data_IF_233548236438
#
_entry.id   IF_233548236438
#
_cell.length_a   1.000
_cell.length_b   1.000
_cell.length_c   1.000
_cell.angle_alpha   90.00
_cell.angle_beta   90.00
_cell.angle_gamma   90.00
#
_symmetry.space_group_name_H-M   'P 1'
#
loop_
_entity.id
_entity.type
_entity.pdbx_description
1 polymer ?
#
# COMPACT_ATOMS: atom_id res chain seq x y z
N UNK A 1 10.10 4.37 -0.65
CA UNK A 1 8.41 3.90 -1.11
C UNK A 1 8.62 3.56 0.36
N UNK A 2 7.64 3.55 1.36
CA UNK A 2 6.74 3.57 2.41
C UNK A 2 5.48 2.76 2.48
N UNK A 3 5.30 1.44 3.41
CA UNK A 3 4.48 0.73 3.36
C UNK A 3 3.92 0.72 4.88
N UNK A 4 2.34 0.65 5.25
CA UNK A 4 2.14 0.21 6.37
C UNK A 4 1.05 -0.98 6.16
N UNK A 5 1.57 -1.75 7.15
CA UNK A 5 0.45 -2.84 7.12
C UNK A 5 -0.89 -2.83 8.17
N UNK A 6 -2.09 -2.65 7.79
CA UNK A 6 -2.93 -2.32 8.63
C UNK A 6 -3.99 -3.54 8.94
N UNK A 7 -4.42 -3.78 9.95
CA UNK A 7 -5.06 -5.22 10.60
C UNK A 7 -5.11 -5.34 11.67
N UNK A 8 -6.28 -6.44 12.19
CA UNK A 8 -6.56 -6.63 13.86
C UNK A 8 -5.64 -7.74 14.25
N UNK A 9 -5.04 -7.78 15.16
CA UNK A 9 -3.87 -8.93 16.04
C UNK A 9 -4.38 -10.10 15.14
N UNK A 10 -3.20 -10.49 15.45
CA UNK A 10 -3.19 -12.17 14.90
C UNK A 10 -3.26 -12.58 13.15
N UNK A 11 -3.77 -11.70 12.50
CA UNK A 11 -3.86 -11.27 11.10
C UNK A 11 -2.26 -11.53 10.56
N UNK A 12 -1.30 -11.50 10.92
CA UNK A 12 0.28 -11.85 10.60
C UNK A 12 0.75 -10.91 9.95
N UNK A 13 0.67 -9.50 10.01
CA UNK A 13 1.31 -8.72 9.88
C UNK A 13 2.62 -8.48 9.81
N UNK A 14 3.23 -8.73 11.26
CA UNK A 14 4.38 -8.75 11.29
C UNK A 14 5.26 -9.77 10.68
N UNK A 15 4.81 -11.00 10.66
CA UNK A 15 4.93 -12.51 9.90
C UNK A 15 5.35 -12.06 8.48
N UNK A 16 4.15 -11.48 7.66
CA UNK A 16 4.48 -10.68 6.38
C UNK A 16 5.58 -9.74 6.47
N UNK A 17 5.76 -8.81 7.23
CA UNK A 17 6.93 -7.64 6.69
C UNK A 17 8.51 -8.67 7.15
N UNK A 18 8.39 -9.39 8.18
CA UNK A 18 9.21 -10.31 8.57
C UNK A 18 9.86 -10.99 7.89
N UNK A 19 8.99 -12.01 6.77
CA UNK A 19 9.47 -12.81 5.60
C UNK A 19 9.84 -11.94 4.73
N UNK A 20 9.04 -11.00 4.24
CA UNK A 20 9.37 -9.87 3.21
C UNK A 20 11.01 -9.22 3.51
N UNK A 21 11.50 -8.93 4.86
CA UNK A 21 12.51 -8.50 5.35
C UNK A 21 13.49 -9.29 5.14
N UNK A 22 13.06 -10.93 5.37
CA UNK A 22 14.56 -12.02 5.04
C UNK A 22 14.70 -11.89 3.44
N UNK A 23 14.05 -11.55 2.27
CA UNK A 23 14.54 -11.37 1.33
C UNK A 23 15.48 -10.53 0.71
N UNK A 24 16.08 -9.04 1.45
CA UNK A 24 16.77 -8.59 1.36
C UNK A 24 18.50 -9.47 2.40
N UNK A 25 19.53 -8.70 1.98
CA UNK A 25 21.04 -9.25 2.29
C UNK A 25 20.62 -8.35 3.70
N UNK A 26 21.22 -9.00 5.31
CA UNK A 26 21.67 -8.18 6.47
C UNK A 26 21.78 -6.93 6.42
N UNK A 27 23.09 -6.53 5.37
CA UNK A 27 23.63 -5.83 5.04
C UNK A 27 22.61 -4.18 4.51
N UNK A 28 21.41 -4.67 4.17
CA UNK A 28 20.50 -3.54 3.32
C UNK A 28 19.53 -4.02 3.78
N UNK A 29 19.53 -4.41 5.51
CA UNK A 29 18.06 -4.28 6.32
C UNK A 29 18.32 -3.45 7.74
N UNK A 30 17.24 -2.61 7.90
CA UNK A 30 17.59 -2.38 10.03
C UNK A 30 16.39 -2.53 10.20
N UNK A 31 16.30 -3.98 10.87
CA UNK A 31 15.34 -4.00 11.70
C UNK A 31 14.98 -3.71 13.14
N UNK A 32 13.57 -2.90 13.46
CA UNK A 32 14.04 -2.59 14.62
C UNK A 32 12.46 -2.81 15.59
N UNK A 33 12.54 -3.55 16.40
CA UNK A 33 11.11 -3.76 17.29
C UNK A 33 10.40 -2.08 17.77
N UNK A 34 11.09 -1.06 18.00
CA UNK A 34 10.91 -0.17 18.74
C UNK A 34 12.15 0.66 18.18
N UNK A 35 11.78 2.12 17.54
CA UNK A 35 12.55 2.96 17.48
C UNK A 35 11.89 4.59 17.87
N UNK A 36 13.28 4.88 19.16
CA UNK A 36 12.68 6.16 19.21
C UNK A 36 13.15 7.33 18.33
N UNK A 37 12.06 8.15 18.32
CA UNK A 37 12.43 9.09 17.47
C UNK A 37 13.67 10.12 17.28
N UNK A 38 14.76 10.11 18.54
CA UNK A 38 15.66 10.50 18.64
C UNK A 38 17.18 10.03 18.03
N UNK A 39 16.87 8.09 18.06
CA UNK A 39 18.04 7.32 17.98
C UNK A 39 17.96 7.54 16.30
N UNK A 40 17.17 8.13 15.56
CA UNK A 40 17.59 7.75 14.03
C UNK A 40 18.16 8.99 13.81
N UNK A 41 18.61 10.13 14.50
CA UNK A 41 19.49 11.32 13.96
C UNK A 41 21.09 10.96 14.53
N UNK A 42 21.33 10.26 15.48
CA UNK A 42 22.15 9.73 16.09
C UNK A 42 22.83 8.32 15.88
N UNK A 43 22.25 7.63 14.83
CA UNK A 43 22.76 6.57 13.73
C UNK A 43 24.50 6.84 13.20
N UNK A 44 24.94 5.81 13.37
CA UNK A 44 26.21 5.95 12.29
C UNK A 44 26.07 6.75 11.17
N UNK A 45 26.97 7.92 10.12
CA UNK A 45 26.81 8.18 9.08
C UNK A 45 26.45 6.92 7.79
N UNK A 46 25.46 6.78 7.35
CA UNK A 46 25.10 6.33 5.77
C UNK A 46 24.43 4.90 6.77
N UNK A 47 24.31 4.53 7.56
CA UNK A 47 23.44 3.59 8.47
C UNK A 47 22.38 3.15 7.93
N UNK A 48 21.89 4.59 6.80
CA UNK A 48 20.09 4.55 6.61
C UNK A 48 20.38 4.66 5.48
N UNK A 49 20.99 5.35 4.50
CA UNK A 49 21.44 5.02 3.31
C UNK A 49 21.05 3.92 2.53
N UNK A 50 20.07 3.95 1.28
CA UNK A 50 19.52 2.71 0.69
C UNK A 50 19.22 1.16 1.58
N UNK A 51 19.02 1.70 3.03
CA UNK A 51 18.12 0.49 3.67
C UNK A 51 16.61 0.29 3.51
N UNK A 52 16.35 -0.85 3.90
CA UNK A 52 15.01 -1.42 4.14
C UNK A 52 15.23 -1.31 5.42
N UNK A 53 14.34 -0.23 6.36
CA UNK A 53 13.93 0.29 7.76
C UNK A 53 12.73 -0.45 8.03
N UNK A 54 12.60 -1.82 9.11
CA UNK A 54 11.71 -2.35 9.52
C UNK A 54 11.51 -2.07 10.77
N UNK A 55 10.20 -1.01 10.86
CA UNK A 55 9.77 -0.49 12.31
C UNK A 55 9.03 -2.01 13.03
N UNK A 56 8.44 -2.04 14.20
CA UNK A 56 7.53 -2.83 14.44
C UNK A 56 5.93 -2.27 14.48
N UNK A 57 5.53 -2.99 15.77
CA UNK A 57 3.75 -2.83 15.88
C UNK A 57 4.09 -1.02 16.40
N UNK A 58 3.39 0.11 15.30
CA UNK A 58 2.67 1.19 16.08
C UNK A 58 1.99 0.87 17.11
N UNK A 59 2.34 2.03 18.12
CA UNK A 59 1.49 2.05 19.38
C UNK A 59 -0.37 2.54 18.79
N UNK A 60 -1.10 2.14 19.88
CA UNK A 60 -2.62 2.70 19.45
C UNK A 60 -2.66 3.84 19.64
N UNK A 61 -1.83 4.33 20.72
CA UNK A 61 -2.57 5.65 21.46
C UNK A 61 -2.18 6.79 20.28
N UNK A 62 -3.57 7.91 19.92
CA UNK A 62 -3.43 8.43 19.35
C UNK A 62 -3.31 9.93 19.66
N UNK A 63 -1.82 10.28 20.29
CA UNK A 63 -1.97 11.33 21.49
C UNK A 63 -0.51 12.23 20.62
N UNK A 64 -0.39 13.45 20.49
CA UNK A 64 0.55 14.28 19.87
C UNK A 64 1.48 13.98 20.49
N UNK A 65 2.03 12.96 21.07
CA UNK A 65 3.37 12.51 21.08
C UNK A 65 3.33 11.60 20.37
N UNK A 66 2.37 10.58 20.22
CA UNK A 66 2.59 9.62 19.32
C UNK A 66 3.01 10.14 17.73
N UNK A 67 2.41 11.00 17.11
CA UNK A 67 2.49 11.81 16.33
C UNK A 67 3.82 12.54 15.99
N UNK A 68 4.39 13.08 17.08
CA UNK A 68 5.99 13.63 17.21
C UNK A 68 7.30 11.73 16.87
N UNK A 69 6.57 11.07 17.73
CA UNK A 69 7.54 9.73 17.42
C UNK A 69 7.38 9.38 15.78
N UNK A 70 6.64 9.29 14.86
CA UNK A 70 7.09 9.16 13.56
C UNK A 70 7.32 10.12 12.86
N UNK A 71 7.31 11.92 13.00
CA UNK A 71 7.94 12.80 12.52
C UNK A 71 9.02 12.41 11.60
N UNK A 72 10.22 11.94 12.14
CA UNK A 72 11.25 11.88 12.05
C UNK A 72 11.10 10.90 10.67
N UNK A 73 10.65 10.05 10.67
CA UNK A 73 10.69 8.92 9.70
C UNK A 73 9.73 9.31 8.67
N UNK A 74 8.43 10.34 8.88
CA UNK A 74 7.96 10.89 7.48
C UNK A 74 8.85 11.98 7.08
N UNK A 75 9.35 12.68 7.64
CA UNK A 75 10.81 13.82 7.06
C UNK A 75 11.28 12.56 6.41
N UNK A 76 12.15 11.81 6.65
CA UNK A 76 12.90 11.08 5.54
C UNK A 76 12.52 10.25 4.50
N UNK A 77 11.07 9.80 4.44
CA UNK A 77 10.03 9.45 3.48
C UNK A 77 10.23 10.63 2.32
N UNK A 78 9.66 11.91 2.94
CA UNK A 78 9.71 12.55 2.15
C UNK A 78 10.73 13.69 1.19
N UNK A 79 11.88 13.89 2.50
CA UNK A 79 12.93 14.71 1.58
C UNK A 79 14.08 13.67 1.42
N UNK A 80 14.13 12.19 1.79
CA UNK A 80 15.22 11.64 2.02
C UNK A 80 16.47 11.89 3.14
N UNK A 81 16.04 12.48 3.50
CA UNK A 81 17.10 13.02 4.46
C UNK A 81 16.79 13.87 5.84
N UNK A 82 17.50 13.74 7.02
CA UNK A 82 16.95 14.25 8.25
C UNK A 82 18.08 14.88 8.69
N UNK A 83 17.39 16.22 8.98
CA UNK A 83 18.39 17.08 9.96
C UNK A 83 17.60 17.90 10.84
N UNK A 84 18.66 17.75 12.06
CA UNK A 84 18.67 18.41 13.75
C UNK A 84 19.15 19.44 13.76
N UNK A 85 18.69 20.46 14.50
CA UNK A 85 19.83 21.12 14.77
C UNK A 85 19.37 21.51 16.29
N UNK A 86 20.48 20.98 17.08
CA UNK A 86 19.61 21.27 18.71
C UNK A 86 21.22 21.92 19.50
N UNK A 87 20.78 22.13 20.67
CA UNK A 87 22.16 22.83 21.11
C UNK A 87 23.16 21.85 22.31
N UNK A 88 24.13 21.93 22.18
CA UNK A 88 24.87 20.68 23.48
C UNK A 88 25.63 21.73 24.71
N UNK A 89 25.68 21.27 25.70
CA UNK A 89 26.95 21.86 26.73
C UNK A 89 28.01 21.52 26.80
N UNK A 90 28.76 22.33 26.15
CA UNK A 90 30.28 21.64 26.26
C UNK A 90 31.15 21.81 27.61
N UNK A 91 32.20 22.19 28.05
CA UNK A 91 33.00 23.16 28.60
C UNK A 91 33.48 24.29 28.42
N UNK A 92 33.30 24.82 26.86
CA UNK A 92 33.11 25.74 26.62
C UNK A 92 32.20 26.61 26.47
N UNK A 93 31.31 26.13 26.95
CA UNK A 93 29.72 27.17 26.80
C UNK A 93 28.80 26.07 26.11
N UNK A 94 27.43 26.77 26.31
CA UNK A 94 26.67 26.33 24.61
C UNK A 94 26.81 26.66 23.58
N UNK A 95 27.20 25.71 22.34
CA UNK A 95 26.94 25.71 21.09
C UNK A 95 25.87 24.78 20.41
N UNK A 96 25.64 25.32 19.51
CA UNK A 96 24.93 24.83 18.71
C UNK A 96 25.33 23.65 17.21
N UNK A 97 25.13 23.04 17.51
CA UNK A 97 25.49 21.84 16.56
C UNK A 97 24.16 21.04 15.61
N UNK A 98 24.60 21.05 14.27
CA UNK A 98 23.16 20.31 13.10
C UNK A 98 23.90 18.46 13.06
N UNK A 99 23.08 17.92 13.21
CA UNK A 99 23.20 16.91 13.32
C UNK A 99 22.12 16.37 11.29
N UNK A 100 22.93 15.63 10.85
CA UNK A 100 22.83 15.01 9.49
C UNK A 100 22.46 13.91 9.40
N UNK A 101 21.30 12.99 8.76
CA UNK A 101 21.66 11.54 8.37
C UNK A 101 20.72 11.17 6.72
N UNK A 102 21.57 10.80 5.71
CA UNK A 102 21.27 10.42 4.74
C UNK A 102 20.24 9.35 4.52
N UNK A 103 18.95 9.55 3.71
CA UNK A 103 18.58 8.52 3.28
C UNK A 103 19.13 8.51 1.71
N UNK A 104 18.30 7.74 0.87
CA UNK A 104 17.27 7.40 1.02
C UNK A 104 16.56 6.10 1.56
N UNK A 105 15.51 5.60 1.82
CA UNK A 105 14.87 4.44 2.88
C UNK A 105 13.96 3.94 2.42
N UNK A 106 13.74 2.81 2.09
CA UNK A 106 12.62 1.82 1.91
C UNK A 106 11.86 1.43 3.35
N UNK A 107 10.58 1.58 3.90
CA UNK A 107 10.25 1.52 5.24
C UNK A 107 9.03 0.76 5.33
N UNK A 108 8.52 0.01 6.36
CA UNK A 108 7.67 -0.97 6.48
C UNK A 108 7.37 -0.62 8.50
N UNK A 109 5.58 -1.00 8.58
CA UNK A 109 5.59 -0.85 9.50
C UNK A 109 4.11 -1.87 9.84
N UNK A 110 4.21 -2.15 10.82
CA UNK A 110 2.48 -3.05 11.27
C UNK A 110 1.47 -2.02 12.24
N UNK A 111 0.51 -1.63 12.04
CA UNK A 111 -0.94 -1.73 12.83
C UNK A 111 -2.03 -1.83 13.22
N UNK A 112 -2.28 -1.90 14.58
CA UNK A 112 -3.39 -2.20 14.94
C UNK A 112 -4.85 -1.25 15.00
N UNK A 113 -4.41 -0.09 14.55
CA UNK A 113 -4.82 1.24 14.63
C UNK A 113 -6.40 0.88 13.91
N UNK A 114 -7.69 1.17 14.03
CA UNK A 114 -8.34 1.41 13.18
C UNK A 114 -8.22 2.72 11.93
N UNK A 115 -7.44 3.40 12.66
CA UNK A 115 -7.69 4.62 11.72
C UNK A 115 -5.87 5.22 11.49
N UNK A 116 -5.21 5.47 10.42
CA UNK A 116 -3.57 5.75 9.92
C UNK A 116 -3.98 7.53 9.71
N UNK A 117 -2.97 8.04 10.40
CA UNK A 117 -3.08 9.74 10.18
C UNK A 117 -2.99 9.80 8.78
N UNK A 118 -4.14 10.85 8.32
CA UNK A 118 -3.74 11.38 6.79
C UNK A 118 -2.35 11.83 6.48
N UNK A 119 -1.53 11.59 6.99
CA UNK A 119 -0.82 12.36 6.84
C UNK A 119 0.50 11.15 7.00
N UNK A 120 0.32 10.28 6.77
CA UNK A 120 0.90 8.94 6.62
C UNK A 120 0.84 8.32 5.68
N UNK A 121 -0.94 7.42 5.71
CA UNK A 121 -1.59 7.89 4.96
C UNK A 121 -1.64 7.95 3.29
N UNK A 122 -1.13 9.49 3.29
CA UNK A 122 -0.56 10.18 1.92
C UNK A 122 0.54 9.83 1.48
N UNK A 123 1.60 9.07 2.52
CA UNK A 123 3.33 9.26 2.13
C UNK A 123 3.38 7.44 1.92
N UNK A 124 2.49 6.89 2.77
CA UNK A 124 2.38 5.31 2.85
C UNK A 124 1.60 4.64 1.97
N UNK A 125 1.85 3.53 0.96
CA UNK A 125 0.85 2.43 1.01
C UNK A 125 0.37 1.59 1.98
N UNK A 126 -0.95 1.84 2.02
CA UNK A 126 -1.56 1.20 3.28
C UNK A 126 -1.99 -0.32 2.84
N UNK A 127 -1.87 -1.40 3.01
CA UNK A 127 -1.71 -3.05 3.06
C UNK A 127 -2.39 -3.37 3.96
N UNK A 128 -3.43 -4.26 3.50
CA UNK A 128 -4.43 -5.25 4.66
C UNK A 128 -3.55 -6.71 4.16
N UNK A 129 -3.54 -7.53 5.54
CA UNK A 129 -3.20 -9.13 5.26
C UNK A 129 -5.00 -9.90 4.60
N UNK A 130 -5.15 -10.38 3.97
CA UNK A 130 -6.09 -11.12 3.49
C UNK A 130 -6.31 -12.19 4.82
N UNK A 131 -7.36 -11.85 5.33
CA UNK A 131 -8.84 -12.42 6.14
C UNK A 131 -9.21 -12.84 6.15
N UNK A 132 -9.77 -13.99 4.41
CA UNK A 132 -10.29 -14.87 4.11
C UNK A 132 -10.09 -16.04 4.84
N UNK A 133 -11.30 -16.73 5.30
CA UNK A 133 -11.93 -17.99 6.16
C UNK A 133 -10.45 -19.30 4.97
N UNK A 134 -10.47 -18.83 3.50
CA UNK A 134 -9.94 -19.45 2.82
C UNK A 134 -7.96 -19.66 2.81
N UNK A 135 -7.78 -18.28 3.25
CA UNK A 135 -6.46 -18.15 3.51
C UNK A 135 -6.03 -18.62 4.89
N UNK A 136 -7.11 -18.43 6.17
CA UNK A 136 -7.17 -18.98 6.96
C UNK A 136 -6.52 -20.28 7.12
N UNK A 137 -7.84 -21.32 6.04
CA UNK A 137 -7.45 -22.82 6.00
C UNK A 137 -6.01 -22.96 5.23
N UNK A 138 -5.63 -22.32 4.35
CA UNK A 138 -4.05 -22.26 3.67
C UNK A 138 -3.30 -22.56 4.95
N UNK A 139 -3.04 -21.56 5.47
CA UNK A 139 -2.25 -21.56 6.82
C UNK A 139 -1.95 -22.48 7.51
N UNK A 140 -3.14 -22.83 8.09
CA UNK A 140 -3.64 -24.18 8.89
C UNK A 140 -2.77 -25.63 8.38
N UNK A 141 -3.20 -25.29 6.94
CA UNK A 141 -2.61 -26.60 6.24
C UNK A 141 -1.23 -26.77 6.18
N UNK A 142 -0.81 -25.28 5.69
CA UNK A 142 1.04 -25.10 5.97
C UNK A 142 1.56 -25.65 7.16
N UNK A 143 1.07 -25.09 8.41
CA UNK A 143 1.26 -25.38 9.72
C UNK A 143 1.70 -26.56 10.22
N UNK A 144 -0.03 -27.54 9.44
CA UNK A 144 0.60 -28.91 9.84
C UNK A 144 0.75 -29.92 9.38
N UNK A 145 1.52 -29.17 7.79
CA UNK A 145 2.55 -30.20 7.12
C UNK A 145 3.84 -30.12 7.25
N UNK A 146 4.09 -28.73 8.18
CA UNK A 146 6.07 -28.28 8.64
C UNK A 146 5.29 -29.28 9.87
N UNK A 147 4.58 -29.56 10.95
CA UNK A 147 4.50 -30.23 11.91
C UNK A 147 4.83 -31.66 11.75
N UNK A 148 4.41 -31.89 10.42
CA UNK A 148 4.55 -33.49 10.04
C UNK A 148 5.50 -33.83 9.67
N UNK A 149 6.67 -32.94 9.20
CA UNK A 149 8.21 -33.18 9.26
C UNK A 149 7.92 -32.94 7.45
N UNK A 150 6.84 -32.53 7.05
CA UNK A 150 6.25 -32.64 5.27
C UNK A 150 7.23 -31.27 4.57
N UNK A 151 8.01 -30.50 5.29
CA UNK A 151 8.51 -28.90 5.03
C UNK A 151 9.62 -28.84 3.89
N UNK A 152 9.57 -28.45 2.95
CA UNK A 152 10.87 -28.41 2.11
C UNK A 152 11.75 -27.55 2.77
N UNK A 153 12.82 -27.56 3.58
CA UNK A 153 13.61 -26.61 4.33
C UNK A 153 14.71 -26.00 3.70
N UNK A 154 14.77 -27.06 2.61
CA UNK A 154 16.67 -26.92 2.74
C UNK A 154 16.56 -26.16 0.43
N UNK A 155 15.07 -25.99 0.37
CA UNK A 155 14.69 -25.23 -1.35
C UNK A 155 14.79 -23.53 -0.79
N UNK A 156 14.33 -23.34 1.06
CA UNK A 156 14.36 -21.77 1.03
C UNK A 156 15.07 -20.89 1.23
N UNK A 157 16.10 -22.03 1.86
CA UNK A 157 17.33 -21.27 2.17
C UNK A 157 18.22 -20.93 0.76
N UNK A 158 18.24 -21.46 -0.36
CA UNK A 158 19.00 -21.33 -1.61
C UNK A 158 18.18 -20.29 -2.17
N UNK A 159 16.73 -20.17 -2.13
CA UNK A 159 15.76 -19.04 -2.50
C UNK A 159 16.55 -17.65 -1.99
N UNK A 160 16.65 -17.48 -0.34
CA UNK A 160 17.18 -16.57 -0.27
C UNK A 160 18.49 -15.63 -0.89
N UNK A 161 19.19 -16.74 -0.66
CA UNK A 161 20.92 -16.84 -1.22
C UNK A 161 20.92 -15.95 -2.65
N UNK A 162 20.08 -16.84 -3.04
CA UNK A 162 19.69 -16.43 -4.84
C UNK A 162 19.05 -14.89 -5.04
N UNK A 163 18.33 -14.79 -3.69
CA UNK A 163 17.84 -13.41 -4.15
C UNK A 163 18.56 -12.30 -3.67
N UNK A 164 19.07 -12.67 -2.80
CA UNK A 164 20.08 -12.05 -2.11
C UNK A 164 21.49 -11.69 -2.91
N UNK A 165 22.22 -12.74 -3.66
CA UNK A 165 23.02 -12.43 -4.77
C UNK A 165 22.78 -11.41 -5.82
N UNK A 166 21.44 -11.59 -6.61
CA UNK A 166 20.28 -10.86 -7.40
C UNK A 166 20.35 -9.42 -6.86
N UNK A 167 20.17 -9.49 -5.30
CA UNK A 167 20.13 -7.82 -5.03
C UNK A 167 21.97 -7.19 -5.27
N UNK A 168 23.02 -7.94 -4.83
CA UNK A 168 24.22 -7.71 -4.86
C UNK A 168 24.79 -7.36 -6.48
N UNK A 169 23.70 -7.95 -7.25
CA UNK A 169 24.49 -8.11 -8.80
C UNK A 169 23.85 -6.81 -9.23
N UNK A 170 22.82 -5.82 -8.50
CA UNK A 170 21.77 -4.69 -9.22
C UNK A 170 23.20 -3.87 -9.47
N UNK A 171 23.22 -3.21 -10.36
CA UNK A 171 24.46 -1.90 -10.88
C UNK A 171 22.59 -0.75 -9.98
N UNK A 172 23.49 0.36 -9.07
CA UNK A 172 22.34 1.67 -9.24
C UNK A 172 22.81 2.25 -10.21
N UNK A 173 21.29 2.18 -11.21
CA UNK A 173 21.45 2.93 -12.63
C UNK A 173 20.00 3.85 -12.90
N UNK A 174 19.98 5.00 -13.33
CA UNK A 174 18.94 5.70 -13.31
C UNK A 174 17.74 5.22 -14.43
N UNK A 175 16.64 5.40 -14.53
CA UNK A 175 15.23 4.54 -15.25
C UNK A 175 14.87 5.90 -15.92
N UNK A 176 14.66 5.97 -16.80
CA UNK A 176 13.85 6.63 -17.95
C UNK A 176 12.80 5.67 -18.25
N UNK A 177 11.43 6.01 -18.00
CA UNK A 177 10.12 6.03 -18.44
C UNK A 177 9.84 6.69 -19.39
N UNK A 178 9.73 6.01 -20.73
CA UNK A 178 9.03 6.77 -22.04
C UNK A 178 7.92 7.50 -21.79
N UNK A 179 7.16 6.42 -21.45
CA UNK A 179 5.96 6.63 -21.36
C UNK A 179 5.02 7.85 -20.64
N UNK A 180 5.94 8.15 -19.48
CA UNK A 180 5.49 9.19 -18.35
C UNK A 180 4.54 10.43 -18.80
N UNK A 181 5.09 11.09 -19.63
CA UNK A 181 4.22 12.16 -20.23
C UNK A 181 2.75 12.16 -20.27
N UNK A 182 2.35 10.94 -21.06
CA UNK A 182 1.72 10.24 -21.53
C UNK A 182 0.54 10.00 -20.31
N UNK A 183 1.40 9.13 -19.24
CA UNK A 183 0.54 8.91 -17.87
C UNK A 183 0.14 9.76 -17.78
N UNK A 184 0.77 10.58 -16.88
CA UNK A 184 0.65 11.63 -16.37
C UNK A 184 -0.44 12.81 -17.02
N UNK A 185 -0.96 13.00 -18.35
CA UNK A 185 -1.62 13.57 -18.76
C UNK A 185 -3.10 12.84 -18.70
N UNK A 186 -2.92 11.48 -18.75
CA UNK A 186 -4.06 10.30 -18.27
C UNK A 186 -4.49 10.19 -16.87
N UNK A 187 -3.46 11.05 -15.97
CA UNK A 187 -3.80 10.70 -14.75
C UNK A 187 -4.72 11.45 -14.23
N UNK A 188 -5.48 10.98 -12.94
CA UNK A 188 -6.82 11.56 -12.28
C UNK A 188 -5.52 13.39 -11.83
N UNK A 189 -6.71 13.89 -12.26
CA UNK A 189 -6.29 15.72 -11.82
C UNK A 189 -6.53 16.03 -10.65
N UNK A 190 -7.85 15.29 -9.89
CA UNK A 190 -8.27 15.49 -8.45
C UNK A 190 -8.47 13.99 -7.63
N UNK A 191 -8.52 13.91 -6.02
CA UNK A 191 -7.93 14.96 -5.72
C UNK A 191 -6.55 15.10 -5.32
N UNK A 192 -6.16 16.37 -4.70
CA UNK A 192 -4.70 16.42 -4.58
C UNK A 192 -3.37 15.56 -3.83
N UNK A 193 -4.31 14.43 -3.35
CA UNK A 193 -3.43 12.82 -2.94
C UNK A 193 -2.74 12.15 -4.11
N UNK A 194 -3.53 12.48 -5.02
CA UNK A 194 -3.36 11.78 -6.73
C UNK A 194 -1.58 12.26 -6.96
N UNK A 195 -1.03 13.69 -6.74
CA UNK A 195 0.36 14.14 -6.74
C UNK A 195 0.99 12.83 -5.82
N UNK A 196 0.76 12.36 -5.02
CA UNK A 196 1.78 11.43 -4.27
C UNK A 196 1.55 10.37 -5.01
N UNK A 197 0.30 9.50 -5.25
CA UNK A 197 -0.02 8.77 -5.57
C UNK A 197 0.97 8.23 -7.35
N UNK A 198 1.15 9.19 -8.09
CA UNK A 198 1.97 9.30 -9.22
C UNK A 198 3.38 8.83 -9.18
N UNK A 199 3.78 9.30 -7.89
CA UNK A 199 5.35 9.46 -7.40
C UNK A 199 5.11 7.52 -6.57
N UNK A 200 4.21 7.04 -6.12
CA UNK A 200 3.91 5.82 -6.10
C UNK A 200 4.05 4.70 -6.95
N UNK A 201 3.52 4.77 -7.96
CA UNK A 201 3.02 4.44 -9.55
C UNK A 201 3.98 4.61 -10.31
N UNK A 202 4.83 5.28 -10.48
CA UNK A 202 6.12 5.98 -11.17
C UNK A 202 7.46 5.24 -10.24
N UNK A 203 7.52 5.19 -9.13
CA UNK A 203 8.48 4.80 -8.62
C UNK A 203 8.42 2.94 -8.44
N UNK A 204 7.43 2.65 -8.43
CA UNK A 204 6.85 1.19 -8.58
C UNK A 204 7.60 0.58 -10.35
N UNK A 205 7.10 1.58 -11.30
CA UNK A 205 7.86 1.54 -12.75
C UNK A 205 9.18 1.09 -12.73
N UNK A 206 10.16 2.14 -11.83
CA UNK A 206 11.29 2.00 -12.12
C UNK A 206 11.84 1.10 -11.15
N UNK A 207 11.24 0.44 -10.20
CA UNK A 207 11.12 -0.60 -9.23
C UNK A 207 11.56 -1.63 -10.07
N UNK A 208 10.49 -2.15 -10.78
CA UNK A 208 10.27 -2.87 -11.94
C UNK A 208 11.39 -2.85 -12.87
N UNK A 209 11.55 -2.25 -13.61
CA UNK A 209 12.52 -1.84 -15.04
C UNK A 209 13.79 -1.87 -14.06
N UNK A 210 14.12 -1.26 -12.57
CA UNK A 210 15.55 -1.49 -11.95
C UNK A 210 16.38 -2.87 -11.71
N UNK A 211 14.81 -3.78 -11.03
CA UNK A 211 14.75 -5.39 -10.87
C UNK A 211 15.49 -6.20 -12.21
N UNK A 212 14.93 -5.53 -13.67
CA UNK A 212 14.34 -6.35 -14.80
C UNK A 212 16.40 -5.58 -15.51
N UNK A 213 16.97 -4.90 -14.76
CA UNK A 213 17.95 -3.82 -15.76
C UNK A 213 18.77 -4.71 -16.84
N UNK A 214 18.82 -6.15 -16.32
CA UNK A 214 19.61 -6.90 -17.39
C UNK A 214 18.81 -7.50 -18.76
N UNK A 215 17.89 -7.89 -18.45
CA UNK A 215 16.58 -7.38 -19.96
C UNK A 215 16.19 -6.34 -20.37
N UNK A 216 16.16 -5.01 -19.75
CA UNK A 216 15.91 -3.55 -20.29
C UNK A 216 16.47 -3.30 -21.35
N UNK A 217 16.15 -2.51 -22.33
CA UNK A 217 17.26 -1.65 -23.02
C UNK A 217 17.61 -0.77 -22.04
N UNK A 218 19.21 -0.61 -22.72
CA UNK A 218 19.87 1.15 -22.04
C UNK A 218 19.81 1.58 -23.41
N UNK A 219 19.53 3.46 -22.86
CA UNK A 219 19.76 4.42 -23.78
C UNK A 219 21.21 4.56 -23.93
N UNK A 220 21.70 5.83 -24.89
CA UNK A 220 22.79 6.26 -24.96
C UNK A 220 23.44 6.56 -23.77
N UNK A 221 22.61 7.14 -22.92
CA UNK A 221 23.40 7.52 -21.57
C UNK A 221 23.64 6.74 -20.37
N UNK A 222 22.73 5.13 -20.75
CA UNK A 222 23.43 3.91 -20.17
C UNK A 222 21.98 3.87 -19.03
N UNK A 223 21.23 4.68 -19.49
CA UNK A 223 20.04 4.52 -18.30
C UNK A 223 19.10 3.69 -18.88
N UNK A 224 18.39 3.07 -17.59
CA UNK A 224 17.26 1.80 -18.10
C UNK A 224 16.31 2.59 -19.10
N UNK A 225 15.93 1.65 -20.05
CA UNK A 225 14.60 2.23 -20.20
C UNK A 225 13.15 1.11 -19.97
N UNK A 226 12.43 1.53 -18.89
CA UNK A 226 11.08 1.40 -18.47
C UNK A 226 10.25 0.73 -19.76
N UNK A 227 10.14 -0.47 -19.77
CA UNK A 227 9.27 -1.10 -20.49
C UNK A 227 7.17 -1.10 -20.10
N UNK A 228 6.37 -1.10 -21.54
CA UNK A 228 5.30 -1.30 -21.01
C UNK A 228 5.30 -2.51 -20.07
N UNK A 229 5.38 -3.15 -19.73
CA UNK A 229 5.30 -4.61 -18.79
C UNK A 229 5.67 -4.20 -17.72
N UNK A 230 6.39 -2.97 -17.51
CA UNK A 230 7.14 -2.52 -15.71
C UNK A 230 5.61 -1.64 -15.54
N UNK A 231 4.63 -0.92 -16.69
CA UNK A 231 3.41 -0.67 -15.82
C UNK A 231 2.71 -1.17 -15.91
N UNK A 232 2.42 -2.21 -16.75
CA UNK A 232 1.64 -3.72 -16.39
C UNK A 232 1.94 -4.03 -15.14
N UNK A 233 2.84 -4.36 -14.36
CA UNK A 233 2.84 -5.02 -12.83
C UNK A 233 2.76 -3.90 -12.02
N UNK A 234 2.85 -2.88 -12.08
CA UNK A 234 2.71 -1.59 -11.53
C UNK A 234 1.36 -1.83 -11.06
N UNK A 235 0.49 -1.51 -12.41
CA UNK A 235 -1.14 -1.60 -12.19
C UNK A 235 -1.21 -2.86 -11.14
N UNK A 236 -1.50 -4.06 -11.77
CA UNK A 236 -1.69 -5.23 -11.19
C UNK A 236 -1.26 -4.87 -9.59
N UNK A 237 -0.04 -4.58 -9.24
CA UNK A 237 0.08 -4.78 -7.77
C UNK A 237 -0.68 -3.03 -6.76
N UNK A 238 -0.78 -1.86 -7.69
CA UNK A 238 -1.42 -0.80 -7.18
C UNK A 238 -2.81 -0.79 -6.99
N UNK A 239 -2.73 -0.95 -8.16
CA UNK A 239 -4.06 -0.51 -8.46
C UNK A 239 -5.88 -0.92 -7.25
N UNK A 240 -5.69 -2.00 -6.86
CA UNK A 240 -6.46 -2.64 -4.98
C UNK A 240 -5.85 -1.28 -3.92
N UNK A 241 -4.72 -1.14 -3.95
CA UNK A 241 -4.11 -0.45 -2.75
C UNK A 241 -4.42 0.91 -2.74
N UNK A 242 -4.64 1.44 -4.19
CA UNK A 242 -4.29 2.74 -4.43
C UNK A 242 -6.12 3.08 -4.24
N UNK A 243 -6.84 2.31 -4.86
CA UNK A 243 -8.34 2.77 -4.58
C UNK A 243 -8.70 2.78 -3.35
N UNK A 244 -8.44 2.22 -2.36
CA UNK A 244 -8.21 2.36 -1.06
C UNK A 244 -7.92 3.43 -0.84
N UNK A 245 -6.78 4.14 -0.69
CA UNK A 245 -5.83 4.87 -0.18
C UNK A 245 -6.48 6.42 -0.80
N UNK A 246 -7.23 6.09 -2.16
CA UNK A 246 -7.61 7.30 -2.67
C UNK A 246 -8.96 7.58 -2.59
N UNK A 247 -9.60 7.13 -1.28
CA UNK A 247 -10.95 7.57 -0.62
C UNK A 247 -12.23 6.54 -1.31
N UNK A 248 -11.39 5.88 -2.43
CA UNK A 248 -12.69 4.91 -3.02
C UNK A 248 -13.25 3.77 -2.15
N UNK A 249 -12.50 3.87 -0.65
CA UNK A 249 -12.87 3.11 0.41
C UNK A 249 -14.67 2.96 0.74
N UNK A 250 -15.06 4.39 0.26
CA UNK A 250 -16.64 4.84 -0.37
C UNK A 250 -17.33 3.43 -1.04
N UNK A 251 -16.34 3.27 -2.43
CA UNK A 251 -16.92 2.09 -3.67
C UNK A 251 -17.11 0.75 -3.10
N UNK A 252 -16.19 0.22 -2.14
CA UNK A 252 -16.33 -1.13 -1.72
C UNK A 252 -17.43 -0.91 -0.60
N UNK A 253 -17.70 0.11 0.50
CA UNK A 253 -18.59 -0.18 1.16
C UNK A 253 -19.76 -0.11 0.46
N UNK A 254 -20.32 0.96 -0.43
CA UNK A 254 -21.06 1.48 -1.02
C UNK A 254 -21.27 0.34 -2.05
N UNK A 255 -20.38 -0.62 -2.74
CA UNK A 255 -20.67 -1.60 -3.17
C UNK A 255 -21.56 -2.73 -2.49
N UNK A 256 -20.71 -3.09 -1.72
CA UNK A 256 -21.26 -3.70 0.15
C UNK A 256 -22.82 -3.24 0.09
N UNK A 257 -23.41 -2.00 0.42
CA UNK A 257 -24.56 -1.53 0.76
C UNK A 257 -25.03 -1.98 -0.65
N UNK A 258 -25.28 -1.43 -1.92
CA UNK A 258 -25.76 -1.82 -2.97
C UNK A 258 -26.23 -3.05 -3.12
N UNK A 259 -25.56 -3.56 -3.03
CA UNK A 259 -25.67 -5.15 -2.68
C UNK A 259 -26.85 -6.02 -1.77
N UNK A 260 -26.53 -5.34 -1.05
CA UNK A 260 -27.76 -5.34 0.04
C UNK A 260 -29.11 -4.71 -0.15
N UNK A 261 -28.83 -3.48 -0.54
CA UNK A 261 -29.96 -2.17 -0.83
C UNK A 261 -31.16 -2.97 -2.38
N UNK A 262 -30.29 -3.79 -2.59
CA UNK A 262 -30.82 -4.44 -3.86
C UNK A 262 -32.64 -5.32 -3.41
N UNK A 263 -32.47 -6.06 -1.99
CA UNK A 263 -33.11 -6.63 -1.30
C UNK A 263 -34.70 -5.56 -1.04
N UNK A 264 -34.24 -4.18 -1.02
CA UNK A 264 -35.37 -3.08 -0.41
C UNK A 264 -35.52 -1.83 -1.72
N UNK A 265 -36.59 -2.71 -2.66
CA UNK A 265 -37.09 -1.77 -3.52
C UNK A 265 -37.92 -1.34 -3.02
N UNK A 266 -38.63 0.11 -4.05
CA UNK A 266 -39.45 0.55 -3.19
C UNK A 266 -38.89 2.34 -3.03
N UNK A 267 -39.61 3.09 -2.24
CA UNK A 267 -39.69 4.16 -1.46
C UNK A 267 -39.39 3.34 0.33
N UNK A 268 -38.16 3.57 1.34
CA UNK A 268 -38.05 3.75 2.25
C UNK A 268 -37.13 5.07 2.73
N UNK A 269 -37.08 5.10 4.13
CA UNK A 269 -36.30 5.81 5.16
C UNK A 269 -35.08 5.31 5.70
N UNK A 270 -34.55 6.35 6.06
CA UNK A 270 -32.88 5.68 6.23
C UNK A 270 -32.90 4.88 7.83
N UNK A 271 -34.05 5.18 8.54
CA UNK A 271 -33.99 4.75 9.23
C UNK A 271 -34.68 2.67 9.23
N UNK A 272 -35.60 2.83 8.33
CA UNK A 272 -36.15 1.38 7.96
C UNK A 272 -34.54 0.66 7.46
N UNK A 273 -34.15 1.43 6.75
CA UNK A 273 -32.69 0.59 6.01
C UNK A 273 -31.89 0.52 7.04
N UNK A 274 -31.38 1.24 8.14
CA UNK A 274 -30.34 1.02 8.93
C UNK A 274 -31.10 -0.13 9.94
N UNK A 275 -32.28 -0.11 10.56
CA UNK A 275 -32.72 -1.18 11.13
C UNK A 275 -32.64 -2.59 10.35
N UNK A 276 -33.59 -2.55 8.88
CA UNK A 276 -33.28 -4.05 8.33
C UNK A 276 -31.72 -4.52 7.98
N UNK A 277 -30.89 -3.50 7.81
CA UNK A 277 -29.38 -4.10 7.30
C UNK A 277 -28.45 -4.03 8.35
N UNK A 278 -28.92 -3.51 9.87
CA UNK A 278 -27.97 -3.61 11.07
C UNK A 278 -26.61 -3.01 10.65
N UNK A 279 -26.73 -1.33 10.04
CA UNK A 279 -25.78 -0.39 9.80
C UNK A 279 -26.45 0.46 10.39
N UNK A 280 -25.84 1.58 10.94
CA UNK A 280 -25.91 2.81 11.66
C UNK A 280 -26.84 3.63 11.00
N UNK A 281 -27.74 4.74 11.26
CA UNK A 281 -28.12 5.60 10.29
C UNK A 281 -27.29 7.00 9.73
N UNK A 282 -26.21 6.88 10.48
CA UNK A 282 -25.57 7.83 9.66
C UNK A 282 -24.88 7.36 8.76
N UNK A 283 -24.56 6.03 8.80
CA UNK A 283 -23.70 5.53 7.23
C UNK A 283 -24.50 4.76 6.14
N UNK A 284 -25.66 4.93 6.50
CA UNK A 284 -27.25 4.45 5.61
C UNK A 284 -26.76 6.12 4.98
N UNK A 285 -27.52 6.94 5.58
CA UNK A 285 -27.20 8.23 4.86
C UNK A 285 -26.39 8.60 4.40
N UNK A 286 -24.98 8.57 4.61
CA UNK A 286 -23.96 8.77 3.77
C UNK A 286 -23.62 7.80 2.97
N UNK A 287 -24.09 6.76 2.58
CA UNK A 287 -24.22 5.61 1.24
C UNK A 287 -25.61 6.53 0.72
N UNK A 288 -26.57 6.68 1.06
CA UNK A 288 -27.70 7.45 0.18
C UNK A 288 -27.75 8.47 -0.51
N UNK A 289 -26.90 9.49 0.03
CA UNK A 289 -26.44 10.70 -0.37
C UNK A 289 -25.04 10.40 -1.68
N UNK A 290 -24.54 9.44 -1.10
CA UNK A 290 -23.47 9.08 -2.68
C UNK A 290 -24.67 8.62 -3.58
N UNK A 291 -25.39 7.75 -3.33
CA UNK A 291 -25.96 7.31 -4.71
C UNK A 291 -26.91 8.15 -5.27
N UNK A 292 -27.58 9.11 -4.95
CA UNK A 292 -28.39 10.37 -5.05
C UNK A 292 -27.23 11.07 -5.82
N UNK A 293 -26.25 11.46 -5.42
CA UNK A 293 -25.10 12.22 -6.52
C UNK A 293 -24.63 11.41 -7.98
N UNK A 294 -24.31 10.29 -8.10
CA UNK A 294 -24.42 9.29 -8.80
C UNK A 294 -25.59 9.12 -9.75
N UNK A 295 -26.84 9.41 -9.69
CA UNK A 295 -27.92 9.06 -9.86
C UNK A 295 -28.53 8.09 -9.92
N UNK A 296 -28.31 7.06 -8.85
CA UNK A 296 -28.60 5.37 -9.05
C UNK A 296 -29.96 5.39 -7.84
N UNK A 297 -30.16 6.15 -7.01
CA UNK A 297 -31.50 6.58 -6.82
C UNK A 297 -31.98 7.54 -6.68
N UNK A 298 -33.65 7.88 -6.19
CA UNK A 298 -33.66 9.14 -6.58
C UNK A 298 -34.00 9.79 -4.00
N UNK A 299 -34.62 10.70 -4.44
CA UNK A 299 -35.04 11.47 -3.19
C UNK A 299 -36.63 11.90 -3.32
N UNK A 300 -37.60 11.34 -3.24
CA UNK A 300 -38.42 11.77 -3.29
C UNK A 300 -39.39 12.28 -2.11
N UNK A 301 -39.00 12.72 -1.24
CA UNK A 301 -38.96 13.69 -0.14
C UNK A 301 -38.44 13.55 0.82
N UNK A 302 -38.00 15.21 1.22
CA UNK A 302 -36.98 15.92 2.16
C UNK A 302 -37.23 15.77 2.97
N UNK A 303 -36.47 15.60 4.44
CA UNK A 303 -36.60 15.74 5.38
C UNK A 303 -37.28 17.03 6.28
N UNK A 304 -38.57 16.85 6.82
CA UNK A 304 -39.38 18.46 7.53
C UNK A 304 -39.57 18.15 8.87
N UNK A 305 -38.78 18.72 9.58
CA UNK A 305 -39.03 18.30 11.30
C UNK A 305 -38.67 16.88 11.56
N UNK A 306 -40.24 16.56 12.16
CA UNK A 306 -40.46 15.27 12.40
C UNK A 306 -40.53 14.37 11.45
N UNK A 307 -40.58 14.84 10.33
CA UNK A 307 -40.94 13.79 8.83
C UNK A 307 -39.13 13.61 8.39
N UNK A 308 -39.29 12.15 8.77
CA UNK A 308 -37.88 11.66 7.90
C UNK A 308 -37.80 11.97 6.29
N UNK A 309 -36.72 11.92 5.71
CA UNK A 309 -36.43 11.87 4.19
C UNK A 309 -36.82 10.36 3.60
N UNK A 310 -37.45 10.64 2.24
CA UNK A 310 -37.87 9.17 1.34
C UNK A 310 -37.13 9.17 0.47
N UNK A 311 -36.37 7.99 0.13
CA UNK A 311 -35.27 7.34 -0.38
C UNK A 311 -36.04 6.07 -1.35
N UNK A 312 -35.97 6.59 -3.00
CA UNK A 312 -36.55 5.33 -4.26
C UNK A 312 -35.36 4.95 -4.10
N UNK A 313 -35.68 3.28 -4.44
CA UNK A 313 -34.53 2.29 -4.52
C UNK A 313 -35.45 1.86 -5.97
N UNK A 314 -34.50 1.78 -7.06
CA UNK A 314 -35.03 1.21 -8.51
C UNK A 314 -34.38 -0.70 -8.58
N UNK A 315 -35.16 -1.25 -8.97
CA UNK A 315 -35.19 -2.25 -8.98
C UNK A 315 -33.58 -2.55 -9.53
N UNK A 316 -33.28 -1.70 -10.75
CA UNK A 316 -32.24 -1.86 -11.61
C UNK A 316 -31.19 -0.74 -11.16
N UNK A 317 -30.77 -0.81 -9.74
CA UNK A 317 -29.09 -0.12 -9.35
C UNK A 317 -28.17 -0.52 -9.96
N UNK A 318 -27.26 0.29 -10.96
CA UNK A 318 -26.09 -0.44 -11.33
C UNK A 318 -25.60 -1.05 -9.92
N UNK A 319 -24.92 -1.76 -10.18
CA UNK A 319 -23.76 -2.08 -9.64
C UNK A 319 -22.69 -1.38 -10.29
N UNK A 320 -21.68 -0.95 -9.27
CA UNK A 320 -20.54 0.46 -9.72
C UNK A 320 -20.02 -0.82 -9.86
N UNK A 321 -20.02 -1.70 -11.21
CA UNK A 321 -19.03 -2.53 -11.62
C UNK A 321 -17.52 -2.59 -12.06
N UNK A 322 -17.80 -0.96 -12.16
CA UNK A 322 -16.19 -0.10 -12.41
C UNK A 322 -15.72 -0.22 -10.81
N UNK A 323 -15.28 -1.44 -10.83
CA UNK A 323 -13.46 -1.10 -10.64
C UNK A 323 -12.96 -0.60 -11.49
N UNK A 324 -13.47 0.88 -11.99
CA UNK A 324 -12.42 1.31 -12.11
C UNK A 324 -10.99 1.63 -10.99
N UNK A 325 -10.17 0.83 -12.14
CA UNK A 325 -9.06 1.23 -11.72
C UNK A 325 -8.43 2.39 -11.25
N UNK A 326 -7.79 3.10 -10.21
CA UNK A 326 -7.58 4.71 -9.96
C UNK A 326 -6.92 4.81 -11.49
N UNK A 327 -6.15 4.00 -11.96
CA UNK A 327 -5.06 4.22 -12.77
C UNK A 327 -5.23 4.05 -14.29
N UNK A 328 -4.57 4.66 -15.56
CA UNK A 328 -5.29 4.50 -16.52
C UNK A 328 -4.47 3.01 -17.57
N UNK A 329 -5.37 2.89 -18.62
CA UNK A 329 -5.44 1.76 -19.04
C UNK A 329 -4.32 1.36 -19.84
N UNK A 330 -3.45 -0.02 -19.78
CA UNK A 330 -1.77 0.65 -20.60
C UNK A 330 -2.10 0.63 -22.37
N UNK A 331 -3.36 0.31 -22.76
CA UNK A 331 -3.32 0.65 -24.24
C UNK A 331 -3.11 2.20 -24.40
N UNK A 332 -3.43 3.14 -23.95
CA UNK A 332 -3.80 4.64 -23.64
C UNK A 332 -2.66 5.22 -23.03
N UNK A 333 -1.78 4.55 -22.38
CA UNK A 333 -0.44 5.29 -21.64
C UNK A 333 0.61 4.71 -22.99
N UNK A 334 0.31 3.32 -23.38
CA UNK A 334 1.77 2.68 -23.87
C UNK A 334 1.63 2.52 -25.31
N UNK A 335 0.40 2.30 -25.71
CA UNK A 335 -0.09 2.17 -26.89
C UNK A 335 -0.05 0.73 -27.60
N UNK A 336 -0.16 -0.19 -26.56
CA UNK A 336 0.28 -1.73 -26.71
C UNK A 336 -1.62 -2.30 -25.51
N UNK A 337 -1.40 -3.53 -26.46
CA UNK A 337 -3.06 -4.65 -25.71
C UNK A 337 -2.36 -5.27 -24.76
N UNK A 338 -2.71 -5.24 -23.46
CA UNK A 338 -2.62 -5.91 -22.72
C UNK A 338 -2.78 -7.36 -22.85
N UNK A 339 -3.43 -7.52 -23.50
CA UNK A 339 -3.03 -9.73 -23.56
C UNK A 339 -2.16 -9.73 -24.29
N UNK A 340 -1.15 -8.72 -25.10
CA UNK A 340 0.29 -9.10 -25.54
C UNK A 340 1.29 -8.86 -24.49
N UNK A 341 1.08 -8.76 -23.44
CA UNK A 341 2.02 -8.28 -22.65
C UNK A 341 2.42 -9.70 -21.58
N UNK A 342 3.35 -10.06 -21.37
CA UNK A 342 4.00 -11.71 -20.39
C UNK A 342 5.33 -11.46 -19.52
N UNK A 343 4.87 -11.79 -18.54
CA UNK A 343 6.11 -11.54 -17.92
C UNK A 343 6.86 -12.99 -18.29
N UNK A 344 8.25 -12.62 -18.79
CA UNK A 344 9.03 -14.40 -18.64
C UNK A 344 8.11 -15.45 -17.33
N UNK A 345 7.66 -16.42 -18.06
CA UNK A 345 7.26 -17.16 -17.55
C UNK A 345 8.60 -17.58 -16.35
N UNK A 346 7.95 -17.80 -14.80
CA UNK A 346 8.27 -18.21 -14.09
C UNK A 346 8.64 -19.97 -14.46
N UNK A 347 10.25 -20.29 -13.66
CA UNK A 347 10.51 -21.51 -14.08
C UNK A 347 9.87 -22.57 -13.73
N UNK A 348 9.94 -23.57 -14.14
CA UNK A 348 8.63 -24.81 -13.88
C UNK A 348 8.91 -25.42 -12.19
N UNK A 349 10.41 -24.98 -12.03
CA UNK A 349 10.78 -25.66 -10.28
C UNK A 349 10.51 -24.27 -9.25
N UNK A 350 10.68 -23.21 -10.12
CA UNK A 350 10.03 -21.92 -9.06
C UNK A 350 8.57 -21.97 -8.24
N UNK A 351 8.38 -22.30 -6.82
CA UNK A 351 7.29 -22.33 -6.38
C UNK A 351 6.21 -21.78 -6.23
N UNK A 352 4.98 -21.98 -6.58
CA UNK A 352 3.74 -21.03 -7.05
C UNK A 352 3.73 -20.38 -5.76
N UNK A 353 2.82 -19.17 -6.14
CA UNK A 353 2.41 -18.08 -4.62
C UNK A 353 1.60 -19.11 -4.19
N UNK A 354 0.60 -20.28 -4.60
CA UNK A 354 0.35 -21.30 -3.67
C UNK A 354 1.02 -22.46 -3.15
N UNK A 355 3.02 -22.50 -2.72
CA UNK A 355 3.09 -22.99 -2.29
C UNK A 355 2.45 -22.92 -0.70
N UNK A 356 2.37 -23.57 -0.29
CA UNK A 356 1.59 -23.83 1.01
C UNK A 356 2.51 -24.20 2.09
N UNK A 357 4.10 -23.26 1.69
CA UNK A 357 5.16 -24.44 2.57
C UNK A 357 5.56 -23.08 3.91
N UNK A 358 4.42 -21.93 4.17
CA UNK A 358 5.51 -21.10 4.63
C UNK A 358 4.59 -20.46 5.95
N UNK A 359 4.80 -22.05 6.76
CA UNK A 359 3.86 -21.90 8.27
C UNK A 359 4.57 -20.45 9.14
N UNK A 360 3.11 -19.99 9.70
CA UNK A 360 3.16 -19.42 10.22
C UNK A 360 4.48 -19.25 11.85
#
# INVERSE_FOLDING_TARGET
>A
MAVIVQGPSSSGKSYVIERVARLFPAEAVLMATDITPNALYYLPPGEMEHRFVVAGERSRHHNDESAQTTKALREMISSGQLVKVHTISDPEGPRTVTVQQQGPIAYAESTTAPEVFEEDANRCLILQPDERPEQTRRILAASGRHLSGQSSAGLREQWWQEFHALQRLLESLPVVIPFSENLALLFPSEPLEVRRTFGHVTSMIQASALLHQLQRPRDEAGRIVAQPEDYWLAQVLLSEVLARSLGRKSADALKRFVKRLRDFTGEHTAKELSQAMNVSERTVREHLHALLELGAIEQTAQARGPIPAKWLIHEDIPLCEQSETPLPSIEAVCGVDEETLSLSEMPADWPSADSTDVPF
#
